data_IF_824100541749
#
_entry.id   IF_824100541749
#
_cell.length_a   1.000
_cell.length_b   1.000
_cell.length_c   1.000
_cell.angle_alpha   90.00
_cell.angle_beta   90.00
_cell.angle_gamma   90.00
#
_symmetry.space_group_name_H-M   'P 1'
#
loop_
_entity.id
_entity.type
_entity.pdbx_description
1 polymer ?
#
# COMPACT_ATOMS: atom_id res chain seq x y z
N UNK A 1 -0.19 -74.84 -11.37
CA UNK A 1 -1.17 -74.56 -9.72
C UNK A 1 -0.84 -73.47 -9.33
N UNK A 2 -1.86 -72.67 -9.70
CA UNK A 2 -2.68 -71.42 -8.81
C UNK A 2 -2.01 -71.30 -8.09
N UNK A 3 -1.55 -69.64 -7.82
CA UNK A 3 -2.03 -68.73 -6.63
C UNK A 3 -2.49 -67.35 -7.22
N UNK A 4 -3.57 -67.42 -7.55
CA UNK A 4 -4.05 -66.09 -7.41
C UNK A 4 -3.97 -64.96 -6.68
N UNK A 5 -3.27 -63.99 -6.30
CA UNK A 5 -3.61 -63.34 -5.07
C UNK A 5 -3.65 -61.75 -5.08
N UNK A 6 -4.70 -61.58 -5.87
CA UNK A 6 -5.79 -59.80 -5.88
C UNK A 6 -4.57 -58.99 -4.24
N UNK A 7 -3.90 -58.11 -5.09
CA UNK A 7 -3.01 -57.41 -4.52
C UNK A 7 -4.19 -55.82 -4.75
N UNK A 8 -4.93 -55.49 -4.01
CA UNK A 8 -5.76 -54.14 -4.10
C UNK A 8 -4.77 -53.21 -4.20
N UNK A 9 -4.70 -52.42 -4.75
CA UNK A 9 -4.24 -50.94 -5.13
C UNK A 9 -5.05 -50.22 -3.95
N UNK A 10 -4.89 -49.97 -3.14
CA UNK A 10 -5.83 -48.70 -2.68
C UNK A 10 -4.80 -47.20 -2.82
N UNK A 11 -5.60 -46.67 -3.70
CA UNK A 11 -5.03 -45.50 -4.24
C UNK A 11 -5.46 -44.77 -3.32
N UNK A 12 -4.23 -44.37 -2.76
CA UNK A 12 -4.48 -42.98 -1.17
C UNK A 12 -4.37 -41.83 -2.16
N UNK A 13 -5.66 -41.34 -2.74
CA UNK A 13 -5.76 -39.94 -3.43
C UNK A 13 -5.35 -38.87 -2.07
N UNK A 14 -4.48 -38.15 -2.12
CA UNK A 14 -4.24 -37.61 -1.31
C UNK A 14 -4.44 -36.37 -1.86
N UNK A 15 -5.43 -35.80 -1.45
CA UNK A 15 -6.40 -34.60 -1.55
C UNK A 15 -5.54 -33.57 -1.11
N UNK A 16 -4.24 -32.53 -1.31
CA UNK A 16 -3.67 -31.83 -1.01
C UNK A 16 -4.86 -30.52 -1.13
N UNK A 17 -5.17 -29.52 0.11
CA UNK A 17 -5.85 -28.64 -0.07
C UNK A 17 -4.97 -27.38 -0.52
N UNK A 18 -5.37 -26.94 -1.67
CA UNK A 18 -4.27 -25.99 -2.75
C UNK A 18 -5.20 -24.43 -1.23
N UNK A 19 -4.43 -24.80 -0.34
CA UNK A 19 -4.41 -23.32 0.20
C UNK A 19 -4.38 -22.02 -0.77
N UNK A 20 -5.48 -21.73 -1.69
CA UNK A 20 -5.69 -20.47 -2.10
C UNK A 20 -5.38 -19.17 -1.23
N UNK A 21 -3.95 -18.89 -0.55
CA UNK A 21 -3.30 -17.53 0.07
C UNK A 21 -4.17 -16.70 -1.50
N UNK A 22 -5.39 -15.80 -1.36
CA UNK A 22 -5.85 -15.06 -2.33
C UNK A 22 -4.84 -13.51 -1.59
N UNK A 23 -4.54 -13.20 -2.42
CA UNK A 23 -4.00 -11.74 -2.48
C UNK A 23 -4.68 -10.71 -2.23
N UNK A 24 -6.00 -10.77 -1.65
CA UNK A 24 -7.36 -9.66 -2.05
C UNK A 24 -6.84 -8.90 -0.75
N UNK A 25 -6.35 -9.12 0.38
CA UNK A 25 -6.26 -7.92 1.39
C UNK A 25 -5.64 -6.78 1.01
N UNK A 26 -4.58 -6.52 0.39
CA UNK A 26 -3.71 -5.29 -0.33
C UNK A 26 -5.13 -4.19 -0.72
N UNK A 27 -5.79 -4.31 -1.97
CA UNK A 27 -6.55 -3.32 -2.35
C UNK A 27 -7.85 -2.98 -1.53
N UNK A 28 -8.05 -3.16 -0.17
CA UNK A 28 -9.16 -2.90 1.05
C UNK A 28 -9.27 -1.67 1.90
N UNK A 29 -7.98 -1.05 1.97
CA UNK A 29 -7.42 -0.16 2.48
C UNK A 29 -7.57 1.49 1.46
N UNK A 30 -7.71 1.37 0.40
CA UNK A 30 -7.65 3.04 -0.40
C UNK A 30 -8.87 3.52 0.16
N UNK A 31 -9.94 3.04 0.97
CA UNK A 31 -11.09 3.73 0.88
C UNK A 31 -11.68 4.82 2.05
N UNK A 32 -10.86 4.71 2.97
CA UNK A 32 -11.36 5.32 4.57
C UNK A 32 -10.83 6.81 4.61
N UNK A 33 -11.08 7.52 4.06
CA UNK A 33 -11.07 9.44 4.51
C UNK A 33 -11.62 9.86 5.72
N UNK A 34 -10.22 9.99 6.62
CA UNK A 34 -11.25 10.54 7.71
C UNK A 34 -10.95 11.76 8.00
N UNK A 35 -11.63 12.36 9.12
CA UNK A 35 -12.37 14.24 9.38
C UNK A 35 -10.88 14.51 9.55
N UNK A 36 -9.65 13.71 9.87
CA UNK A 36 -8.63 14.35 10.08
C UNK A 36 -7.67 14.71 8.93
N UNK A 37 -8.40 13.43 7.65
CA UNK A 37 -7.19 13.44 6.31
C UNK A 37 -8.30 15.00 5.85
N UNK A 38 -9.34 14.83 5.67
CA UNK A 38 -10.33 16.13 5.23
C UNK A 38 -10.07 17.33 5.47
N UNK A 39 -10.01 17.17 7.23
CA UNK A 39 -9.50 18.85 7.15
C UNK A 39 -8.15 19.47 7.32
N UNK A 40 -7.06 18.35 7.32
CA UNK A 40 -5.60 18.57 6.97
C UNK A 40 -5.09 18.17 5.51
N UNK A 41 -5.71 17.70 4.98
CA UNK A 41 -5.43 17.54 4.04
C UNK A 41 -6.00 18.31 2.23
N UNK A 42 -7.48 19.07 2.55
CA UNK A 42 -7.95 18.90 1.79
C UNK A 42 -7.26 20.30 0.41
N UNK A 43 -6.29 21.48 0.93
CA UNK A 43 -5.99 22.18 0.25
C UNK A 43 -4.77 21.64 -0.24
N UNK A 44 -3.63 20.85 0.28
CA UNK A 44 -2.83 19.86 -0.38
C UNK A 44 -3.50 18.85 -1.62
N UNK A 45 -5.05 18.09 -1.95
CA UNK A 45 -5.68 17.19 -2.29
C UNK A 45 -6.01 18.58 -3.88
N UNK A 46 -6.31 19.14 -3.41
CA UNK A 46 -6.88 20.66 -4.66
C UNK A 46 -5.80 21.03 -5.41
N UNK A 47 -4.51 20.92 -4.49
CA UNK A 47 -3.52 21.81 -5.20
C UNK A 47 -2.49 20.73 -6.00
N UNK A 48 -2.41 19.51 -5.70
CA UNK A 48 -1.78 18.33 -6.57
C UNK A 48 -2.90 17.06 -6.94
N UNK A 49 -3.89 17.32 -6.84
CA UNK A 49 -4.55 15.84 -6.96
C UNK A 49 -6.48 16.12 -7.03
N UNK A 50 -6.50 17.32 -6.94
CA UNK A 50 -7.96 17.86 -7.59
C UNK A 50 -8.37 16.99 -9.03
N UNK A 51 -8.06 16.85 -9.58
CA UNK A 51 -8.57 16.20 -10.89
C UNK A 51 -8.64 14.76 -10.80
N UNK A 52 -8.63 13.83 -9.51
CA UNK A 52 -8.97 12.62 -8.95
C UNK A 52 -9.43 12.47 -8.30
N UNK A 53 -10.68 11.41 -8.62
CA UNK A 53 -12.20 11.73 -7.43
C UNK A 53 -11.56 10.50 -5.95
N UNK A 54 -12.32 11.16 -5.18
CA UNK A 54 -11.98 10.98 -3.82
C UNK A 54 -12.04 9.51 -3.54
N UNK A 55 -11.46 8.77 -2.75
CA UNK A 55 -11.28 7.07 -2.44
C UNK A 55 -11.12 6.04 -3.55
N UNK A 56 -10.13 6.59 -4.36
CA UNK A 56 -9.95 6.27 -5.76
C UNK A 56 -8.34 5.79 -5.47
N UNK A 57 -8.23 4.50 -6.20
CA UNK A 57 -6.36 4.08 -6.22
C UNK A 57 -5.69 5.01 -7.18
N UNK A 58 -6.17 5.56 -7.92
CA UNK A 58 -5.46 6.89 -8.77
C UNK A 58 -4.91 8.17 -7.93
N UNK A 59 -6.16 8.90 -6.66
CA UNK A 59 -5.96 9.75 -6.22
C UNK A 59 -5.06 8.80 -5.10
N UNK A 60 -4.90 8.11 -4.47
CA UNK A 60 -3.59 7.12 -3.89
C UNK A 60 -2.50 7.49 -4.45
N UNK A 61 -1.97 7.12 -5.35
CA UNK A 61 -0.77 7.06 -6.02
C UNK A 61 -0.46 8.34 -6.62
N UNK A 62 -1.37 9.98 -6.92
CA UNK A 62 -1.14 10.96 -7.04
C UNK A 62 -0.73 11.71 -5.72
N UNK A 63 -1.49 11.33 -4.58
CA UNK A 63 -1.12 11.68 -2.82
C UNK A 63 0.50 11.11 -2.63
N UNK A 64 0.57 9.67 -2.58
CA UNK A 64 2.34 9.50 -2.87
C UNK A 64 3.11 9.97 -3.00
N UNK A 65 3.09 10.41 -4.55
CA UNK A 65 3.67 11.43 -5.63
C UNK A 65 4.31 12.63 -4.92
N UNK A 66 3.02 13.03 -4.39
CA UNK A 66 2.59 14.52 -4.10
C UNK A 66 3.73 14.57 -2.88
N UNK A 67 3.79 13.55 -1.86
CA UNK A 67 4.42 13.04 -0.89
C UNK A 67 5.33 14.25 -0.22
N UNK A 68 6.02 14.72 -0.85
CA UNK A 68 7.72 15.13 -0.33
C UNK A 68 7.02 16.85 -0.22
N UNK A 69 5.91 17.02 -0.73
CA UNK A 69 5.71 18.15 -1.10
C UNK A 69 4.35 18.43 -0.27
N UNK A 70 3.39 17.58 0.26
CA UNK A 70 2.64 17.58 1.59
C UNK A 70 2.81 18.59 2.14
N UNK A 71 1.82 19.14 2.93
CA UNK A 71 2.05 20.32 4.20
C UNK A 71 2.26 19.25 5.28
N UNK A 72 3.06 19.72 6.31
CA UNK A 72 2.92 18.96 7.73
C UNK A 72 1.92 18.66 8.38
N UNK A 73 0.54 19.19 8.42
CA UNK A 73 -0.60 19.07 8.59
C UNK A 73 -1.12 17.84 8.19
N UNK A 74 -1.22 17.77 6.58
CA UNK A 74 -1.25 16.58 5.92
C UNK A 74 -0.83 15.45 6.35
N UNK A 75 1.01 15.36 6.27
CA UNK A 75 1.45 14.40 6.65
C UNK A 75 1.32 13.42 8.04
N UNK A 76 1.22 14.41 8.94
CA UNK A 76 0.62 13.80 10.36
C UNK A 76 -0.68 12.95 10.31
N UNK A 77 -1.66 13.86 9.48
CA UNK A 77 -3.18 13.61 9.43
C UNK A 77 -2.80 11.83 8.38
N UNK A 78 -2.06 11.52 7.65
CA UNK A 78 -1.90 10.44 6.47
C UNK A 78 -1.38 9.19 8.15
N UNK A 79 -0.49 9.46 9.05
CA UNK A 79 0.07 8.95 9.74
C UNK A 79 -0.93 8.45 10.70
N UNK A 80 -1.57 9.39 11.31
CA UNK A 80 -2.76 9.25 12.54
C UNK A 80 -3.60 8.06 11.82
N UNK A 81 -4.08 8.02 10.41
CA UNK A 81 -4.95 7.31 9.69
C UNK A 81 -4.19 6.16 9.55
N UNK A 82 -3.25 5.79 9.92
CA UNK A 82 -2.59 4.46 8.98
C UNK A 82 -2.15 4.14 7.57
N UNK A 83 -2.14 5.49 6.93
CA UNK A 83 -1.84 5.40 5.55
C UNK A 83 -0.83 5.60 4.82
N UNK A 84 0.46 5.99 6.20
CA UNK A 84 1.96 6.07 6.04
C UNK A 84 2.55 5.76 7.29
N UNK A 85 3.49 5.19 7.19
CA UNK A 85 4.38 5.34 8.53
C UNK A 85 5.02 6.25 8.61
N UNK A 86 5.46 6.33 10.08
CA UNK A 86 6.39 7.50 10.59
C UNK A 86 7.91 7.15 9.85
N UNK A 87 7.98 5.99 9.89
CA UNK A 87 9.63 5.75 9.08
C UNK A 87 9.65 5.89 7.47
N UNK A 88 8.25 5.95 7.02
CA UNK A 88 8.24 6.22 5.19
C UNK A 88 8.61 7.24 5.14
N UNK A 89 7.48 8.53 5.78
CA UNK A 89 7.83 9.65 6.09
C UNK A 89 9.11 10.70 6.14
N UNK A 90 10.03 9.87 7.22
CA UNK A 90 11.27 10.20 7.53
C UNK A 90 12.09 9.79 6.61
N UNK A 91 12.27 9.06 5.60
CA UNK A 91 13.07 8.11 4.58
C UNK A 91 13.13 9.17 3.43
N UNK A 92 11.34 9.40 2.93
CA UNK A 92 11.28 10.90 2.46
C UNK A 92 11.33 12.11 1.99
N UNK A 93 11.69 12.55 3.50
CA UNK A 93 12.31 13.66 3.84
C UNK A 93 14.16 13.78 4.15
N UNK A 94 14.38 12.64 3.88
CA UNK A 94 15.90 12.21 4.00
C UNK A 94 15.97 12.42 2.63
N UNK A 95 15.73 11.74 1.43
CA UNK A 95 15.67 11.85 0.19
C UNK A 95 15.47 13.29 -0.74
N UNK A 96 14.39 13.88 -0.34
CA UNK A 96 14.30 14.80 -0.81
C UNK A 96 15.33 15.90 -0.15
N UNK A 97 15.47 15.97 1.17
CA UNK A 97 16.80 16.91 1.64
C UNK A 97 18.28 16.51 1.05
N UNK A 98 18.56 15.25 0.35
CA UNK A 98 19.71 14.97 -0.24
C UNK A 98 19.47 15.59 -1.54
N UNK A 99 18.92 16.19 -2.16
CA UNK A 99 18.24 16.23 -3.69
C UNK A 99 18.19 18.12 -4.23
N UNK A 100 17.46 18.60 -2.53
CA UNK A 100 17.81 19.74 -2.25
C UNK A 100 19.20 20.46 -1.91
N UNK A 101 20.10 19.35 -1.62
CA UNK A 101 21.43 20.24 -1.57
C UNK A 101 21.95 20.27 -2.64
N UNK A 102 22.34 21.43 -3.38
CA UNK A 102 23.22 21.34 -4.31
C UNK A 102 24.42 20.88 -4.29
N UNK A 103 25.17 20.07 -5.29
CA UNK A 103 26.49 20.01 -5.26
C UNK A 103 27.16 21.15 -5.36
N UNK A 104 27.84 21.19 -3.96
CA UNK A 104 28.72 22.09 -4.09
C UNK A 104 30.10 21.84 -4.96
N UNK A 105 30.06 21.79 -6.07
CA UNK A 105 30.85 21.61 -6.77
C UNK A 105 31.89 22.73 -6.78
N UNK A 106 32.88 22.64 -5.89
CA UNK A 106 34.13 23.46 -6.02
C UNK A 106 34.75 23.35 -7.30
#
# INVERSE_FOLDING_TARGET
>A
MTCNRTGAAVLLVFALPLLFLSPSAAFAQAGNITKGMQNNCANDYKRFCGDYGLQTAALNLCMRKAGPSLSPACVQALVKAGKVSQAEVDRVKSQAKGRAEPAKTQ
#
